data_IF_344887959034
#
_entry.id   IF_344887959034
#
_cell.length_a   1.000
_cell.length_b   1.000
_cell.length_c   1.000
_cell.angle_alpha   90.00
_cell.angle_beta   90.00
_cell.angle_gamma   90.00
#
_symmetry.space_group_name_H-M   'P 1'
#
loop_
_entity.id
_entity.type
_entity.pdbx_description
1 polymer ?
#
# COMPACT_ATOMS: atom_id res chain seq x y z
N UNK A 1 31.33 -36.38 -22.56
CA UNK A 1 31.04 -34.81 -22.58
C UNK A 1 29.98 -34.43 -22.51
N UNK A 2 29.77 -34.11 -20.59
CA UNK A 2 28.34 -33.82 -20.73
C UNK A 2 28.33 -32.07 -20.61
N UNK A 3 26.80 -31.66 -20.63
CA UNK A 3 26.12 -30.68 -20.56
C UNK A 3 24.85 -30.89 -20.90
N UNK A 4 23.94 -31.34 -20.27
CA UNK A 4 22.38 -31.14 -20.44
C UNK A 4 21.98 -29.21 -20.18
N UNK A 5 21.24 -28.57 -21.04
CA UNK A 5 21.14 -27.18 -20.84
C UNK A 5 19.67 -27.60 -20.03
N UNK A 6 19.42 -28.12 -18.61
CA UNK A 6 18.04 -27.81 -17.98
C UNK A 6 17.71 -26.67 -18.35
N UNK A 7 16.58 -27.12 -18.29
CA UNK A 7 15.09 -25.69 -18.06
C UNK A 7 15.43 -24.79 -17.22
N UNK A 8 15.87 -23.58 -17.76
CA UNK A 8 15.75 -22.15 -17.57
C UNK A 8 14.42 -21.95 -17.16
N UNK A 9 13.48 -22.72 -16.34
CA UNK A 9 12.20 -21.95 -16.09
C UNK A 9 11.81 -20.82 -16.20
N UNK A 10 11.35 -19.40 -16.85
CA UNK A 10 10.85 -18.46 -16.54
C UNK A 10 9.58 -18.01 -15.87
N UNK A 11 9.92 -18.52 -14.43
CA UNK A 11 8.81 -18.71 -13.16
C UNK A 11 8.21 -16.89 -12.93
N UNK A 12 8.02 -16.56 -14.07
CA UNK A 12 6.91 -15.48 -13.92
C UNK A 12 5.84 -15.44 -12.55
N UNK A 13 5.91 -15.44 -11.31
CA UNK A 13 4.97 -16.18 -10.96
C UNK A 13 4.23 -14.92 -10.53
N UNK A 14 2.82 -14.10 -10.84
CA UNK A 14 2.20 -14.22 -9.62
C UNK A 14 1.93 -12.15 -10.52
N UNK A 15 1.10 -12.32 -11.54
CA UNK A 15 -0.08 -11.50 -11.77
C UNK A 15 -1.06 -11.32 -10.80
N UNK A 16 -0.93 -10.56 -9.49
CA UNK A 16 -2.21 -10.56 -8.44
C UNK A 16 -3.07 -9.47 -9.38
N UNK A 17 -4.21 -10.83 -10.45
CA UNK A 17 -5.49 -9.78 -10.65
C UNK A 17 -6.31 -9.79 -9.70
N UNK A 18 -5.74 -7.77 -8.74
CA UNK A 18 -6.96 -7.73 -7.65
C UNK A 18 -8.21 -7.06 -8.53
N UNK A 19 -8.86 -8.22 -7.83
CA UNK A 19 -10.42 -8.34 -8.23
C UNK A 19 -10.60 -7.44 -6.83
N UNK A 20 -11.29 -6.01 -7.87
CA UNK A 20 -12.09 -5.12 -6.88
C UNK A 20 -13.38 -5.56 -6.31
N UNK A 21 -12.86 -6.11 -5.17
CA UNK A 21 -13.61 -6.70 -3.82
C UNK A 21 -14.45 -5.05 -3.67
N UNK A 22 -16.14 -5.31 -4.11
CA UNK A 22 -17.03 -4.29 -4.03
C UNK A 22 -17.75 -3.30 -2.76
N UNK A 23 -16.63 -2.23 -2.81
CA UNK A 23 -16.72 -1.25 -1.27
C UNK A 23 -17.59 -0.11 -1.70
N UNK A 24 -18.67 0.43 -2.02
CA UNK A 24 -19.60 1.45 -2.02
C UNK A 24 -18.69 2.79 -2.23
N UNK A 25 -18.65 2.92 -3.22
CA UNK A 25 -17.63 4.12 -3.19
C UNK A 25 -17.88 5.66 -3.11
N UNK A 26 -17.99 6.39 -1.86
CA UNK A 26 -18.47 7.45 -1.72
C UNK A 26 -16.91 8.13 -1.64
N UNK A 27 -16.93 9.19 -2.70
CA UNK A 27 -16.29 10.65 -2.56
C UNK A 27 -14.71 10.77 -2.38
N UNK A 28 -14.15 9.39 -1.99
CA UNK A 28 -12.62 9.27 -1.15
C UNK A 28 -11.92 8.92 -1.90
N UNK A 29 -11.90 8.31 -3.23
CA UNK A 29 -10.95 8.03 -3.55
C UNK A 29 -9.93 8.63 -4.07
N UNK A 30 -9.78 9.74 -4.38
CA UNK A 30 -8.73 10.69 -4.22
C UNK A 30 -8.34 11.90 -3.24
N UNK A 31 -8.97 11.63 -1.72
CA UNK A 31 -8.24 11.63 -0.72
C UNK A 31 -7.32 10.84 0.03
N UNK A 32 -6.56 11.49 0.22
CA UNK A 32 -5.06 10.70 1.35
C UNK A 32 -5.23 9.92 1.93
N UNK A 33 -6.44 10.14 2.80
CA UNK A 33 -7.03 8.73 3.92
C UNK A 33 -7.53 8.12 2.99
N UNK A 34 -7.81 7.90 1.83
CA UNK A 34 -8.52 7.16 1.22
C UNK A 34 -7.55 5.88 0.22
N UNK A 35 -6.82 6.68 0.20
CA UNK A 35 -5.76 5.84 -0.68
C UNK A 35 -4.49 5.30 0.27
N UNK A 36 -4.32 6.04 1.57
CA UNK A 36 -3.33 4.87 2.65
C UNK A 36 -4.20 3.75 3.09
N UNK A 37 -5.46 3.44 3.28
CA UNK A 37 -5.95 2.74 3.66
C UNK A 37 -6.40 1.91 2.32
N UNK A 38 -6.31 1.81 1.11
CA UNK A 38 -5.68 1.27 0.10
C UNK A 38 -5.27 0.69 -0.13
N UNK A 39 -3.66 1.16 0.25
CA UNK A 39 -2.16 0.87 -0.13
C UNK A 39 -2.24 -0.45 1.83
N UNK A 40 -3.06 0.48 2.48
CA UNK A 40 -2.96 -0.72 4.00
C UNK A 40 -3.59 -2.01 3.63
N UNK A 41 -4.74 -1.70 3.21
CA UNK A 41 -5.23 -3.22 2.82
C UNK A 41 -4.87 -4.13 1.23
N UNK A 42 -4.14 -2.95 0.67
CA UNK A 42 -3.39 -4.16 0.06
C UNK A 42 -2.51 -4.98 0.32
N UNK A 43 -1.42 -4.23 1.16
CA UNK A 43 -0.27 -4.76 1.61
C UNK A 43 -0.50 -5.89 2.60
N UNK A 44 -1.58 -5.78 3.24
CA UNK A 44 -1.66 -6.68 4.00
C UNK A 44 -0.55 -6.94 5.33
N UNK A 45 0.25 -6.13 5.44
CA UNK A 45 1.74 -6.38 6.08
C UNK A 45 1.79 -4.77 7.20
N UNK A 46 2.04 -4.86 7.78
CA UNK A 46 2.43 -3.80 9.06
C UNK A 46 3.31 -2.50 7.77
N UNK A 47 3.23 -1.52 7.85
CA UNK A 47 4.07 -0.47 7.03
C UNK A 47 4.72 0.63 7.66
N UNK A 48 6.12 1.32 7.12
CA UNK A 48 6.01 2.71 7.55
C UNK A 48 5.22 3.27 7.14
N UNK A 49 5.48 4.55 7.95
CA UNK A 49 4.57 5.79 7.47
C UNK A 49 5.28 6.61 6.23
N UNK A 50 6.72 6.60 6.16
CA UNK A 50 7.77 6.86 5.49
C UNK A 50 7.14 6.39 4.04
N UNK A 51 7.42 4.98 4.51
CA UNK A 51 6.68 4.17 2.98
C UNK A 51 5.45 4.24 1.99
N UNK A 52 4.21 4.22 3.55
CA UNK A 52 2.81 4.84 2.76
C UNK A 52 2.59 6.13 2.23
N UNK A 53 3.59 7.37 2.79
CA UNK A 53 3.98 8.51 2.34
C UNK A 53 4.85 8.57 0.92
N UNK A 54 5.73 7.39 0.36
CA UNK A 54 6.28 7.62 -0.66
C UNK A 54 5.20 6.41 -2.00
N UNK A 55 4.51 5.73 -1.43
CA UNK A 55 3.66 5.50 -2.10
C UNK A 55 2.47 6.43 -2.67
N UNK A 56 1.74 6.90 -1.60
CA UNK A 56 0.86 8.30 -1.73
C UNK A 56 1.17 9.31 -2.80
N UNK A 57 2.23 9.83 -2.51
CA UNK A 57 3.36 10.63 -3.59
C UNK A 57 3.30 10.16 -5.09
N UNK A 58 3.59 8.72 -5.36
CA UNK A 58 3.93 8.30 -6.33
C UNK A 58 2.47 8.04 -7.11
N UNK A 59 1.11 7.70 -6.23
CA UNK A 59 -0.41 7.60 -6.97
C UNK A 59 -0.85 8.96 -7.23
N UNK A 60 -0.05 9.89 -6.13
CA UNK A 60 -0.66 11.60 -6.62
C UNK A 60 -0.34 12.25 -7.70
N UNK A 61 1.10 12.16 -8.04
CA UNK A 61 1.82 12.64 -9.29
C UNK A 61 2.37 14.08 -8.26
N UNK A 62 2.91 14.19 -6.86
CA UNK A 62 2.99 15.26 -6.27
C UNK A 62 4.54 15.16 -5.72
N UNK A 63 5.07 16.36 -6.08
CA UNK A 63 6.45 16.34 -5.78
C UNK A 63 6.89 17.25 -3.95
N UNK A 64 5.75 17.66 -3.48
CA UNK A 64 5.37 17.80 -2.10
C UNK A 64 6.05 17.36 -0.77
N UNK A 65 6.89 18.00 0.07
CA UNK A 65 7.29 17.48 1.60
C UNK A 65 5.60 17.54 2.07
N UNK A 66 4.73 17.69 2.08
CA UNK A 66 3.32 18.05 2.95
C UNK A 66 3.00 17.18 3.45
N UNK A 67 3.14 15.92 2.63
CA UNK A 67 2.03 14.70 2.52
C UNK A 67 2.09 13.87 3.91
N UNK A 68 3.21 14.02 4.57
CA UNK A 68 3.70 13.28 5.68
C UNK A 68 2.80 13.40 7.11
N UNK A 69 2.89 14.96 7.17
CA UNK A 69 2.11 14.89 8.36
C UNK A 69 0.20 14.75 7.83
N UNK A 70 -0.76 15.10 6.75
CA UNK A 70 -1.55 14.50 6.54
C UNK A 70 -1.61 13.03 6.57
N UNK A 71 -1.05 12.50 5.95
CA UNK A 71 -0.57 10.82 6.20
C UNK A 71 -0.63 10.28 7.37
N UNK A 72 0.28 10.75 8.86
CA UNK A 72 0.03 10.81 9.76
C UNK A 72 -0.79 10.84 10.21
N UNK A 73 -1.72 12.29 10.31
CA UNK A 73 -2.92 12.39 10.98
C UNK A 73 -4.02 11.38 9.92
N UNK A 74 -4.01 11.14 9.21
CA UNK A 74 -4.94 10.23 8.69
C UNK A 74 -4.98 8.91 8.92
N UNK A 75 -3.62 8.52 9.39
CA UNK A 75 -3.61 6.97 9.91
C UNK A 75 -3.70 7.10 11.44
N UNK A 76 -4.02 8.13 12.06
CA UNK A 76 -3.93 8.70 13.84
C UNK A 76 -5.81 8.56 13.55
N UNK A 77 -6.02 9.23 12.80
CA UNK A 77 -7.59 9.67 13.06
C UNK A 77 -8.69 8.26 12.56
N UNK A 78 -7.88 7.46 11.90
CA UNK A 78 -8.44 6.17 11.03
C UNK A 78 -9.16 5.08 11.81
N UNK A 79 -10.27 4.40 12.25
CA UNK A 79 -10.55 3.59 12.76
C UNK A 79 -9.77 2.03 12.56
N UNK A 80 -9.59 2.22 10.77
CA UNK A 80 -8.85 0.74 10.22
C UNK A 80 -7.61 0.83 10.08
N UNK A 81 -7.02 1.99 10.91
CA UNK A 81 -5.34 1.91 10.84
C UNK A 81 -5.46 1.51 12.33
N UNK A 82 -4.43 0.41 12.65
CA UNK A 82 -3.27 0.49 14.27
C UNK A 82 -2.23 0.76 14.11
N UNK A 83 -1.75 1.89 15.16
CA UNK A 83 -0.38 1.45 15.06
C UNK A 83 0.58 0.06 16.34
N UNK A 84 1.41 -0.18 14.91
CA UNK A 84 2.10 -1.39 15.94
C UNK A 84 2.96 -1.05 16.53
N UNK A 85 4.27 -0.16 15.92
CA UNK A 85 5.36 0.49 16.64
C UNK A 85 5.36 2.04 16.34
N UNK A 86 6.72 2.35 16.56
CA UNK A 86 7.13 3.35 16.38
C UNK A 86 7.00 3.95 14.93
N UNK A 87 6.45 4.77 14.37
CA UNK A 87 5.69 4.67 12.73
C UNK A 87 5.43 3.58 11.95
N UNK A 88 5.35 2.66 12.85
CA UNK A 88 4.43 1.52 11.79
C UNK A 88 3.44 1.23 12.13
N UNK A 89 2.72 1.28 10.50
CA UNK A 89 0.61 0.83 10.80
C UNK A 89 0.63 -0.36 10.24
N UNK A 90 -0.37 -1.01 10.93
CA UNK A 90 -1.35 -2.24 9.82
C UNK A 90 -2.54 -2.00 10.01
N UNK A 91 -3.20 -2.53 8.93
CA UNK A 91 -4.73 -2.53 8.41
C UNK A 91 -5.40 -3.64 9.80
N UNK A 92 -6.38 -2.54 10.57
CA UNK A 92 -7.12 -3.42 10.81
C UNK A 92 -8.41 -3.84 10.21
N UNK A 93 -8.83 -4.93 10.33
CA UNK A 93 -9.67 -5.97 9.46
C UNK A 93 -11.24 -5.42 10.18
#
# INVERSE_FOLDING_TARGET
MGITFGTMGLIMNKSKNLKLVGVRFSSSKNSIHGIVISILKKSNKPMRVRDITNQVLKIKNIDSKTPINSVTCSLQTSKHAIRVSHGLYKYKK
#
